data_IF_450105652366
#
_entry.id   IF_450105652366
#
_cell.length_a   1.000
_cell.length_b   1.000
_cell.length_c   1.000
_cell.angle_alpha   90.00
_cell.angle_beta   90.00
_cell.angle_gamma   90.00
#
_symmetry.space_group_name_H-M   'P 1'
#
loop_
_entity.id
_entity.type
_entity.pdbx_description
1 polymer ?
#
# COMPACT_ATOMS: atom_id res chain seq x y z
N UNK A 1 -35.88 22.01 6.35
CA UNK A 1 -36.50 21.53 5.82
C UNK A 1 -35.52 20.32 6.45
N UNK A 2 -35.65 19.31 7.15
CA UNK A 2 -34.94 18.45 8.00
C UNK A 2 -34.63 17.06 6.99
N UNK A 3 -35.05 16.56 5.74
CA UNK A 3 -34.72 15.84 5.21
C UNK A 3 -33.26 16.04 4.71
N UNK A 4 -32.75 17.67 4.49
CA UNK A 4 -31.67 17.92 3.71
C UNK A 4 -30.47 17.15 4.58
N UNK A 5 -30.74 17.94 5.97
CA UNK A 5 -29.85 17.50 7.32
C UNK A 5 -29.44 16.00 7.40
N UNK A 6 -30.42 15.32 7.74
CA UNK A 6 -30.61 13.84 7.08
C UNK A 6 -29.48 13.66 5.94
N UNK A 7 -30.04 13.94 4.60
CA UNK A 7 -29.39 13.46 3.42
C UNK A 7 -27.32 13.73 4.27
N UNK A 8 -27.27 14.61 4.32
CA UNK A 8 -26.39 15.36 4.77
C UNK A 8 -25.20 14.41 5.77
N UNK A 9 -25.87 14.11 6.80
CA UNK A 9 -25.31 13.39 8.07
C UNK A 9 -25.00 12.06 7.16
N UNK A 10 -25.76 11.12 6.49
CA UNK A 10 -25.50 10.14 5.68
C UNK A 10 -24.50 9.87 4.92
N UNK A 11 -24.43 11.13 4.25
CA UNK A 11 -23.40 11.28 3.19
C UNK A 11 -22.01 11.27 3.88
N UNK A 12 -22.12 11.66 4.85
CA UNK A 12 -20.52 11.89 5.77
C UNK A 12 -20.03 10.74 6.17
N UNK A 13 -21.08 10.14 6.63
CA UNK A 13 -20.66 8.48 7.06
C UNK A 13 -20.48 7.65 6.51
N UNK A 14 -21.16 7.71 5.14
CA UNK A 14 -21.01 6.92 3.60
C UNK A 14 -19.53 7.13 3.82
N UNK A 15 -19.10 8.89 3.26
CA UNK A 15 -17.71 8.97 2.68
C UNK A 15 -16.43 8.57 3.95
N UNK A 16 -16.99 8.68 5.46
CA UNK A 16 -16.17 8.34 6.57
C UNK A 16 -16.09 6.31 6.20
N UNK A 17 -16.70 5.66 6.09
CA UNK A 17 -16.84 4.04 5.82
C UNK A 17 -15.80 3.97 4.80
N UNK A 18 -16.39 4.96 3.32
CA UNK A 18 -15.57 4.46 2.16
C UNK A 18 -13.93 4.86 2.42
N UNK A 19 -13.91 6.04 2.72
CA UNK A 19 -12.42 6.32 3.04
C UNK A 19 -11.64 4.80 3.79
N UNK A 20 -12.29 4.53 4.91
CA UNK A 20 -11.73 3.49 5.51
C UNK A 20 -11.56 2.17 4.96
N UNK A 21 -12.73 1.51 4.36
CA UNK A 21 -12.18 0.69 3.32
C UNK A 21 -11.50 0.68 1.86
N UNK A 22 -11.34 2.05 1.74
CA UNK A 22 -10.52 1.73 0.73
C UNK A 22 -8.91 1.92 1.04
N UNK A 23 -9.05 2.33 2.34
CA UNK A 23 -7.14 2.54 3.41
C UNK A 23 -7.28 1.23 3.45
N UNK A 24 -8.09 -0.09 3.86
CA UNK A 24 -7.77 -1.17 4.14
C UNK A 24 -7.66 -2.11 2.98
N UNK A 25 -8.57 -1.71 1.98
CA UNK A 25 -8.14 -2.20 0.74
C UNK A 25 -7.01 -2.12 0.35
N UNK A 26 -6.78 -1.09 0.11
CA UNK A 26 -4.85 -0.33 -0.41
C UNK A 26 -4.09 -1.07 0.61
N UNK A 27 -4.47 -0.82 2.38
CA UNK A 27 -3.29 -2.27 3.63
C UNK A 27 -3.74 -3.38 2.64
N UNK A 28 -4.06 -3.55 2.48
CA UNK A 28 -4.20 -5.29 2.31
C UNK A 28 -3.49 -5.55 0.58
N UNK A 29 -3.35 -4.58 -0.43
CA UNK A 29 -2.94 -4.63 -1.69
C UNK A 29 -1.31 -4.46 -1.27
N UNK A 30 -1.26 -3.90 -0.34
CA UNK A 30 0.20 -3.11 -0.40
C UNK A 30 1.00 -3.66 0.70
N UNK A 31 0.01 -4.77 1.34
CA UNK A 31 0.82 -5.69 2.17
C UNK A 31 1.31 -6.94 1.76
N UNK A 32 2.45 -6.39 1.42
CA UNK A 32 2.94 -7.44 0.06
C UNK A 32 4.04 -7.90 1.69
N UNK A 33 4.05 -9.04 1.79
CA UNK A 33 5.19 -10.08 2.82
C UNK A 33 6.54 -9.11 2.86
N UNK A 34 6.59 -8.60 4.41
CA UNK A 34 7.83 -8.02 4.58
C UNK A 34 9.16 -8.49 3.67
N UNK A 35 9.84 -7.77 3.07
CA UNK A 35 10.90 -8.39 2.00
C UNK A 35 11.57 -9.10 3.21
N UNK A 36 12.23 -10.08 2.35
CA UNK A 36 12.69 -11.18 2.94
C UNK A 36 14.28 -10.25 3.72
N UNK A 37 14.63 -10.21 4.69
CA UNK A 37 15.98 -9.57 5.09
C UNK A 37 16.49 -10.46 4.69
N UNK A 38 17.90 -10.06 3.83
CA UNK A 38 18.85 -10.88 2.70
C UNK A 38 20.37 -9.99 3.53
N UNK A 39 20.38 -9.42 4.64
CA UNK A 39 21.37 -8.62 5.24
C UNK A 39 22.15 -10.09 5.46
N UNK A 40 22.08 -10.71 6.07
CA UNK A 40 22.80 -12.54 6.29
C UNK A 40 22.60 -13.08 5.71
N UNK A 41 22.49 -13.29 3.73
CA UNK A 41 22.73 -14.18 2.97
C UNK A 41 23.51 -13.66 2.42
N UNK A 42 24.58 -14.61 1.66
CA UNK A 42 25.55 -14.12 0.67
C UNK A 42 24.86 -14.02 -0.94
N UNK A 43 24.29 -13.43 -1.69
CA UNK A 43 23.78 -13.19 -3.28
C UNK A 43 24.82 -13.15 -4.10
N UNK A 44 24.37 -14.13 -4.92
CA UNK A 44 25.05 -13.96 -6.47
C UNK A 44 24.43 -13.12 -7.38
N UNK A 45 25.28 -12.09 -7.75
CA UNK A 45 24.76 -10.97 -8.96
C UNK A 45 25.65 -11.52 -9.94
N UNK A 46 25.21 -12.13 -11.22
CA UNK A 46 25.74 -11.88 -12.50
C UNK A 46 26.03 -10.75 -12.78
N UNK A 47 26.91 -10.29 -13.99
CA UNK A 47 27.19 -8.59 -14.44
C UNK A 47 26.88 -7.63 -13.17
N UNK A 48 27.17 -7.63 -11.90
CA UNK A 48 27.31 -6.96 -11.12
C UNK A 48 28.54 -5.58 -11.57
N UNK A 49 29.39 -5.91 -12.59
CA UNK A 49 30.35 -4.75 -13.19
C UNK A 49 29.68 -3.27 -13.55
N UNK A 50 28.48 -3.66 -14.24
CA UNK A 50 27.85 -2.54 -15.08
C UNK A 50 26.20 -2.44 -15.01
N UNK A 51 26.01 -1.72 -15.60
CA UNK A 51 24.17 -1.88 -16.22
C UNK A 51 23.29 -1.90 -14.52
N UNK A 52 22.12 -3.14 -14.78
CA UNK A 52 21.25 -3.25 -13.77
C UNK A 52 21.73 -3.80 -12.89
N UNK A 53 22.87 -4.37 -13.15
CA UNK A 53 23.45 -5.42 -12.49
C UNK A 53 24.50 -4.66 -11.16
N UNK A 54 24.98 -3.68 -11.63
CA UNK A 54 25.38 -2.56 -10.31
C UNK A 54 24.23 -1.90 -9.48
N UNK A 55 23.34 -2.15 -9.97
CA UNK A 55 22.30 -0.99 -8.99
C UNK A 55 21.65 -2.03 -8.12
N UNK A 56 21.59 -3.12 -8.43
CA UNK A 56 20.98 -4.42 -7.54
C UNK A 56 21.96 -4.81 -6.26
N UNK A 57 23.49 -4.77 -7.20
CA UNK A 57 24.31 -5.27 -6.17
C UNK A 57 24.67 -3.85 -4.85
#
# INVERSE_FOLDING_TARGET
MPALEVVVAYMKVFCVMFKHWFRDLFKSLTSSTPLKNLSAETILITGAASGLGKGVA
#
